data_IF_490848168981
#
_entry.id   IF_490848168981
#
_cell.length_a   1.000
_cell.length_b   1.000
_cell.length_c   1.000
_cell.angle_alpha   90.00
_cell.angle_beta   90.00
_cell.angle_gamma   90.00
#
_symmetry.space_group_name_H-M   'P 1'
#
loop_
_entity.id
_entity.type
_entity.pdbx_description
1 polymer ?
#
# COMPACT_ATOMS: atom_id res chain seq x y z
N UNK A 1 -34.54 -44.46 13.48
CA UNK A 1 -33.33 -44.37 12.90
C UNK A 1 -32.99 -43.58 11.69
N UNK A 2 -33.77 -42.20 11.86
CA UNK A 2 -33.95 -41.35 10.39
C UNK A 2 -33.47 -39.91 11.07
N UNK A 3 -33.22 -39.95 12.48
CA UNK A 3 -32.45 -38.09 12.75
C UNK A 3 -31.01 -37.91 12.72
N UNK A 4 -30.14 -39.51 12.59
CA UNK A 4 -28.82 -39.61 12.04
C UNK A 4 -28.50 -38.97 10.66
N UNK A 5 -29.42 -38.97 9.81
CA UNK A 5 -29.21 -38.71 8.47
C UNK A 5 -29.22 -37.26 7.78
N UNK A 6 -30.24 -36.70 8.54
CA UNK A 6 -30.02 -35.09 8.38
C UNK A 6 -28.83 -34.33 8.65
N UNK A 7 -27.96 -35.05 10.06
CA UNK A 7 -27.12 -34.82 10.66
C UNK A 7 -25.70 -35.12 9.76
N UNK A 8 -25.73 -35.89 8.97
CA UNK A 8 -24.78 -36.61 8.26
C UNK A 8 -25.13 -35.88 6.68
N UNK A 9 -25.94 -35.48 6.45
CA UNK A 9 -26.49 -34.96 4.99
C UNK A 9 -25.48 -32.99 5.18
N UNK A 10 -26.04 -32.43 6.61
CA UNK A 10 -25.25 -31.18 6.74
C UNK A 10 -23.61 -30.92 7.24
N UNK A 11 -22.99 -32.16 7.55
CA UNK A 11 -21.89 -32.23 7.76
C UNK A 11 -20.95 -32.07 6.08
N UNK A 12 -21.60 -33.47 5.31
CA UNK A 12 -20.98 -33.14 4.22
C UNK A 12 -20.76 -31.43 2.94
N UNK A 13 -22.23 -31.20 3.54
CA UNK A 13 -22.40 -29.60 2.54
C UNK A 13 -20.80 -28.50 3.06
N UNK A 14 -20.44 -29.02 3.90
CA UNK A 14 -19.12 -28.06 4.54
C UNK A 14 -18.14 -28.12 4.06
N UNK A 15 -17.52 -29.47 3.31
CA UNK A 15 -16.30 -29.57 2.74
C UNK A 15 -16.31 -29.48 1.79
N UNK A 16 -17.20 -28.95 0.45
CA UNK A 16 -17.29 -28.66 -1.03
C UNK A 16 -16.79 -27.37 -0.63
N UNK A 17 -16.85 -26.35 -0.56
CA UNK A 17 -16.39 -24.65 -0.40
C UNK A 17 -14.97 -24.74 0.12
N UNK A 18 -13.78 -25.31 -0.50
CA UNK A 18 -12.23 -24.80 -0.19
C UNK A 18 -12.58 -23.48 -0.77
N UNK A 19 -13.26 -22.48 -0.30
CA UNK A 19 -13.32 -20.86 -0.64
C UNK A 19 -12.58 -20.62 0.46
N UNK A 20 -10.99 -20.44 0.31
CA UNK A 20 -10.67 -19.33 1.00
C UNK A 20 -11.20 -18.14 1.15
N UNK A 21 -12.01 -18.04 1.30
CA UNK A 21 -13.60 -16.62 1.63
C UNK A 21 -12.60 -16.28 2.73
N UNK A 22 -11.68 -15.89 3.03
CA UNK A 22 -11.35 -14.32 3.36
C UNK A 22 -9.83 -14.13 2.86
N UNK A 23 -10.41 -13.73 1.57
CA UNK A 23 -9.09 -12.84 1.07
C UNK A 23 -7.85 -13.21 1.01
N UNK A 24 -6.98 -13.42 -0.34
CA UNK A 24 -5.63 -12.72 -0.57
C UNK A 24 -6.14 -11.55 -0.63
N UNK A 25 -6.11 -11.15 0.47
CA UNK A 25 -6.03 -9.07 0.27
C UNK A 25 -4.84 -9.34 0.00
N UNK A 26 -4.57 -8.90 -1.33
CA UNK A 26 -3.23 -8.21 -2.29
C UNK A 26 -3.17 -6.98 -1.04
N UNK A 27 -2.42 -6.52 -0.24
CA UNK A 27 -1.98 -5.86 0.30
C UNK A 27 -0.79 -4.84 -0.63
N UNK A 28 -1.41 -4.95 -1.89
CA UNK A 28 -0.74 -3.74 -2.50
C UNK A 28 -1.57 -2.32 -1.91
N UNK A 29 -1.34 -2.36 -0.87
CA UNK A 29 -1.65 -1.08 -0.79
C UNK A 29 -1.12 0.04 -1.52
N UNK A 30 -1.58 0.71 -2.44
CA UNK A 30 -1.15 1.43 -3.39
C UNK A 30 0.28 2.48 -3.29
N UNK A 31 1.51 2.06 -2.92
CA UNK A 31 2.42 2.72 -2.51
C UNK A 31 2.58 4.02 -3.69
N UNK A 32 3.17 4.58 -2.79
CA UNK A 32 3.33 5.78 -4.01
C UNK A 32 5.69 5.69 -3.89
N UNK A 33 6.05 6.16 -4.90
CA UNK A 33 7.17 6.27 -5.18
C UNK A 33 7.54 7.76 -4.89
N UNK A 34 7.68 8.19 -3.93
CA UNK A 34 8.51 8.97 -3.14
C UNK A 34 9.80 9.36 -2.87
N UNK A 35 9.94 10.92 -3.65
CA UNK A 35 10.94 11.13 -4.04
C UNK A 35 11.34 12.64 -3.07
N UNK A 36 12.34 12.77 -2.23
CA UNK A 36 12.53 13.56 -1.34
C UNK A 36 13.82 14.37 -1.58
N UNK A 37 13.43 15.67 -1.77
CA UNK A 37 14.25 17.19 -2.16
C UNK A 37 14.31 18.00 -1.13
N UNK A 38 16.17 18.28 -1.02
CA UNK A 38 16.63 19.41 -0.16
C UNK A 38 16.27 21.08 -0.13
N UNK A 39 15.27 21.17 -1.60
CA UNK A 39 14.96 22.38 -2.30
C UNK A 39 13.61 22.68 -2.18
N UNK A 40 13.19 23.64 -2.45
CA UNK A 40 11.37 23.59 -2.49
C UNK A 40 11.05 23.54 -4.34
N UNK A 41 12.49 23.66 -4.95
CA UNK A 41 11.99 23.48 -6.49
C UNK A 41 11.46 22.47 -7.23
N UNK A 42 12.33 20.89 -6.45
CA UNK A 42 12.19 19.42 -7.16
C UNK A 42 12.94 19.61 -8.43
N UNK A 43 14.26 20.05 -8.05
CA UNK A 43 15.35 20.21 -8.75
C UNK A 43 16.77 19.62 -8.15
N UNK A 44 17.54 18.94 -8.97
CA UNK A 44 18.90 18.32 -8.86
C UNK A 44 18.51 16.56 -8.63
N UNK A 45 19.21 16.26 -8.12
CA UNK A 45 18.81 14.71 -7.34
C UNK A 45 18.26 14.81 -5.89
N UNK A 46 17.48 14.09 -6.07
CA UNK A 46 16.30 13.52 -4.75
C UNK A 46 17.53 12.56 -3.57
N UNK A 47 17.76 13.80 -2.44
CA UNK A 47 18.42 13.21 -1.31
C UNK A 47 18.05 11.73 -0.81
N UNK A 48 16.87 11.92 -0.88
CA UNK A 48 16.50 10.00 -0.80
C UNK A 48 15.26 9.74 -1.09
N UNK A 49 15.09 8.30 -1.43
CA UNK A 49 13.80 7.95 -2.57
C UNK A 49 13.27 7.14 -0.93
N UNK A 50 11.84 6.66 -1.03
CA UNK A 50 11.50 6.04 -0.38
C UNK A 50 9.98 5.37 -0.75
N UNK A 51 9.00 4.79 -0.42
CA UNK A 51 7.54 3.51 -0.81
C UNK A 51 6.92 4.21 -0.03
N UNK A 52 5.78 5.27 0.16
CA UNK A 52 4.58 5.54 1.07
C UNK A 52 3.35 4.74 0.64
N UNK A 53 2.83 4.53 1.70
CA UNK A 53 1.61 3.89 1.42
C UNK A 53 0.55 5.03 1.26
N UNK A 54 0.51 6.47 1.39
CA UNK A 54 -0.25 7.37 0.98
C UNK A 54 0.47 8.87 1.26
N UNK A 55 -0.36 9.50 0.82
CA UNK A 55 -0.07 11.06 0.50
C UNK A 55 -0.68 11.57 1.74
N UNK A 56 -0.42 12.50 2.50
CA UNK A 56 -1.08 13.07 3.83
C UNK A 56 -0.10 13.28 5.28
N UNK A 57 1.25 13.53 5.01
CA UNK A 57 2.14 13.92 6.03
C UNK A 57 1.75 15.12 6.54
N UNK A 58 1.38 15.38 8.15
CA UNK A 58 2.11 16.81 8.87
C UNK A 58 3.79 16.61 9.21
N UNK A 59 4.17 17.03 8.85
CA UNK A 59 5.94 17.19 9.56
C UNK A 59 6.18 18.43 10.69
N UNK A 60 4.94 19.20 10.56
CA UNK A 60 5.16 20.27 12.17
C UNK A 60 6.54 20.90 11.59
N UNK A 61 6.99 21.48 12.69
CA UNK A 61 8.71 21.96 12.43
C UNK A 61 9.75 20.64 12.51
N UNK A 62 9.19 19.57 12.12
CA UNK A 62 10.44 18.41 11.99
C UNK A 62 10.57 18.14 10.33
N UNK A 63 11.47 17.21 10.38
CA UNK A 63 12.25 16.66 9.00
C UNK A 63 11.58 15.38 8.59
N UNK A 64 10.95 15.56 7.17
CA UNK A 64 10.46 14.16 6.62
C UNK A 64 11.30 13.22 6.49
N UNK A 65 12.85 13.60 6.64
CA UNK A 65 13.69 12.32 6.81
C UNK A 65 15.66 13.16 6.61
N UNK A 66 16.56 12.19 6.93
CA UNK A 66 17.71 12.38 6.97
C UNK A 66 18.37 13.49 5.67
N UNK A 67 18.53 14.30 5.69
CA UNK A 67 19.30 15.11 4.51
C UNK A 67 18.66 16.14 3.83
N UNK A 68 17.12 15.82 4.37
CA UNK A 68 15.56 17.20 4.27
C UNK A 68 15.83 17.95 5.39
N UNK A 69 15.82 19.16 4.78
CA UNK A 69 15.87 20.67 6.32
C UNK A 69 14.15 20.32 6.65
N UNK A 70 13.79 21.38 7.66
CA UNK A 70 12.25 21.11 8.48
C UNK A 70 11.54 22.15 7.58
N UNK A 71 12.66 22.96 6.72
CA UNK A 71 11.81 23.96 5.82
C UNK A 71 12.43 24.10 4.82
N UNK A 72 11.83 24.11 3.28
CA UNK A 72 12.01 24.70 2.03
C UNK A 72 12.46 23.60 1.49
N UNK A 73 11.77 22.94 1.85
CA UNK A 73 12.12 21.21 0.95
C UNK A 73 11.10 20.69 -0.05
N UNK A 74 11.10 19.77 -0.89
CA UNK A 74 9.82 19.08 -1.56
C UNK A 74 9.73 17.93 -1.63
N UNK A 75 8.77 17.42 -2.08
CA UNK A 75 8.59 16.02 -2.56
C UNK A 75 7.83 15.72 -3.78
N UNK A 76 7.98 14.60 -4.11
CA UNK A 76 7.43 14.11 -5.54
C UNK A 76 7.07 12.68 -5.35
N UNK A 77 5.29 12.27 -5.88
CA UNK A 77 4.88 11.31 -5.54
C UNK A 77 4.46 10.63 -6.55
N UNK A 78 4.71 9.84 -7.03
CA UNK A 78 4.39 9.26 -8.86
C UNK A 78 4.61 8.05 -8.19
N UNK A 79 3.31 7.03 -8.88
CA UNK A 79 3.17 6.03 -9.47
C UNK A 79 4.50 5.00 -10.33
N UNK A 80 4.97 4.07 -9.74
CA UNK A 80 5.92 3.43 -11.19
C UNK A 80 5.11 2.26 -11.52
N UNK A 81 4.23 3.39 -12.57
CA UNK A 81 3.44 2.07 -13.83
C UNK A 81 3.52 2.22 -14.79
N UNK A 82 3.88 1.31 -15.76
CA UNK A 82 4.41 1.27 -16.88
C UNK A 82 2.89 1.72 -17.58
N UNK A 83 3.27 3.03 -18.32
CA UNK A 83 2.14 3.55 -19.15
C UNK A 83 2.59 3.17 -20.93
N UNK A 84 1.58 1.80 -20.98
CA UNK A 84 1.75 1.72 -22.59
C UNK A 84 1.25 2.90 -23.43
N UNK A 85 2.32 3.20 -24.35
CA UNK A 85 1.57 4.59 -25.31
C UNK A 85 0.75 4.27 -26.26
N UNK A 86 -0.26 4.85 -26.63
CA UNK A 86 -1.29 4.32 -27.49
C UNK A 86 -1.04 4.70 -28.52
#
# INVERSE_FOLDING_TARGET
MKRWYWIMMLVGLFFINGLPLLAQTNLQQQTWNAEYFNNPYLAGTPSFTRQDGGIGFDWGMESPGRGIPADNFSVRWGKGGYLPGG
#
